data_IF_434628597870
#
_entry.id   IF_434628597870
#
_cell.length_a   1.000
_cell.length_b   1.000
_cell.length_c   1.000
_cell.angle_alpha   90.00
_cell.angle_beta   90.00
_cell.angle_gamma   90.00
#
_symmetry.space_group_name_H-M   'P 1'
#
loop_
_entity.id
_entity.type
_entity.pdbx_description
1 polymer ?
#
# COMPACT_ATOMS: atom_id res chain seq x y z
N UNK A 1 3.84 8.78 -3.41
CA UNK A 1 1.98 8.76 -2.86
C UNK A 1 1.38 9.41 -4.12
N UNK A 2 0.28 8.86 -4.43
CA UNK A 2 -0.58 9.12 -5.79
C UNK A 2 -1.97 9.21 -5.33
N UNK A 3 -2.94 10.26 -5.88
CA UNK A 3 -4.15 10.15 -5.36
C UNK A 3 -4.48 9.01 -6.12
N UNK A 4 -5.25 7.67 -5.82
CA UNK A 4 -5.83 6.73 -6.54
C UNK A 4 -6.77 6.81 -7.70
N UNK A 5 -7.70 7.78 -7.39
CA UNK A 5 -8.39 8.03 -8.49
C UNK A 5 -7.85 8.75 -9.96
N UNK A 6 -6.34 9.11 -9.80
CA UNK A 6 -5.78 9.51 -10.50
C UNK A 6 -4.49 8.90 -11.51
N UNK A 7 -4.63 7.84 -10.33
CA UNK A 7 -3.77 6.35 -10.85
C UNK A 7 -4.82 5.19 -11.79
N UNK A 8 -3.66 4.80 -12.97
CA UNK A 8 -4.00 3.99 -13.95
C UNK A 8 -4.68 2.54 -13.51
N UNK A 9 -4.14 2.60 -12.02
CA UNK A 9 -4.95 1.53 -11.62
C UNK A 9 -6.19 1.16 -11.17
N UNK A 10 -6.79 2.87 -11.00
CA UNK A 10 -8.17 2.84 -10.72
C UNK A 10 -9.18 2.00 -11.66
N UNK A 11 -8.63 2.42 -13.31
CA UNK A 11 -9.91 1.76 -14.33
C UNK A 11 -10.01 0.00 -13.99
N UNK A 12 -9.04 -0.20 -13.02
CA UNK A 12 -9.08 -2.23 -12.78
C UNK A 12 -9.94 -2.33 -11.32
N UNK A 13 -9.89 -1.19 -10.49
CA UNK A 13 -10.35 -1.24 -8.86
C UNK A 13 -11.44 -0.62 -8.82
N UNK A 14 -12.48 -1.37 -8.29
CA UNK A 14 -13.62 -0.25 -7.24
C UNK A 14 -13.63 -0.06 -6.14
N UNK A 15 -14.26 0.91 -5.92
CA UNK A 15 -14.55 1.23 -4.25
C UNK A 15 -13.44 2.42 -3.78
N UNK A 16 -12.92 2.89 -4.65
CA UNK A 16 -12.02 3.52 -4.16
C UNK A 16 -12.61 5.42 -4.09
N UNK A 17 -12.65 6.13 -3.20
CA UNK A 17 -13.07 7.66 -3.29
C UNK A 17 -12.09 8.31 -3.59
N UNK A 18 -12.58 9.56 -3.68
CA UNK A 18 -12.41 11.10 -4.19
C UNK A 18 -10.78 11.13 -3.77
N UNK A 19 -10.54 11.10 -2.22
CA UNK A 19 -9.49 11.29 -1.35
C UNK A 19 -8.91 10.12 -1.34
N UNK A 20 -8.47 8.80 -1.93
CA UNK A 20 -7.71 7.50 -1.36
C UNK A 20 -6.38 7.54 -2.04
N UNK A 21 -5.45 7.42 -1.26
CA UNK A 21 -4.18 7.07 -1.82
C UNK A 21 -3.33 6.12 -2.12
N UNK A 22 -2.63 5.59 -3.49
CA UNK A 22 -1.83 4.87 -3.30
C UNK A 22 -0.23 5.28 -3.16
N UNK A 23 0.67 4.14 -2.92
CA UNK A 23 1.58 3.87 -2.34
C UNK A 23 2.78 3.41 -3.40
N UNK A 24 3.59 3.96 -3.61
CA UNK A 24 4.50 2.96 -4.82
C UNK A 24 6.17 3.54 -3.84
N UNK A 25 6.64 2.32 -3.80
CA UNK A 25 7.95 2.63 -2.64
C UNK A 25 9.02 2.22 -3.45
N UNK A 26 10.66 1.97 -3.69
CA UNK A 26 11.87 1.38 -4.15
C UNK A 26 12.83 1.69 -2.63
N UNK A 27 13.48 0.96 -2.70
CA UNK A 27 14.82 0.73 -1.76
C UNK A 27 15.63 0.55 -2.91
N UNK A 28 16.64 1.53 -3.26
CA UNK A 28 17.61 1.00 -4.05
C UNK A 28 18.88 -0.32 -3.51
N UNK A 29 19.56 0.59 -3.32
CA UNK A 29 20.98 0.20 -2.23
C UNK A 29 20.32 -1.43 -1.00
N UNK A 30 21.12 -2.25 -1.45
CA UNK A 30 21.10 -3.62 -0.35
C UNK A 30 20.93 -3.06 1.00
N UNK A 31 22.12 -2.29 1.61
CA UNK A 31 21.99 -2.00 2.96
C UNK A 31 20.86 -1.41 3.64
N UNK A 32 19.69 -1.25 2.96
CA UNK A 32 18.90 -0.05 3.32
C UNK A 32 17.78 -1.03 3.44
N UNK A 33 17.63 -2.30 2.96
CA UNK A 33 16.59 -3.49 2.66
C UNK A 33 16.58 -4.07 3.97
N UNK A 34 15.77 -5.06 4.33
CA UNK A 34 15.31 -6.00 5.62
C UNK A 34 14.57 -5.85 6.45
N UNK A 35 13.71 -6.51 6.80
CA UNK A 35 12.60 -6.56 7.67
C UNK A 35 12.48 -5.09 8.38
N UNK A 36 13.08 -4.72 9.27
CA UNK A 36 13.15 -3.70 10.42
C UNK A 36 12.45 -2.26 9.64
N UNK A 37 13.75 -2.09 8.45
CA UNK A 37 13.50 -0.88 8.21
C UNK A 37 12.49 -0.43 7.01
N UNK A 38 12.20 -2.02 5.87
CA UNK A 38 10.85 -2.00 5.06
C UNK A 38 9.77 -2.23 6.07
N UNK A 39 9.66 -2.70 7.52
CA UNK A 39 8.53 -2.12 8.20
C UNK A 39 8.23 -0.68 8.58
N UNK A 40 9.11 -0.30 8.98
CA UNK A 40 9.41 1.08 9.30
C UNK A 40 8.84 2.01 8.37
N UNK A 41 9.48 1.79 7.01
CA UNK A 41 9.01 2.82 6.07
C UNK A 41 7.79 2.54 5.17
N UNK A 42 7.34 1.17 5.20
CA UNK A 42 5.59 1.02 4.77
C UNK A 42 4.76 1.36 5.82
N UNK A 43 4.92 1.72 7.16
CA UNK A 43 4.17 2.53 8.14
C UNK A 43 4.40 3.51 7.85
N UNK A 44 5.58 4.00 8.01
CA UNK A 44 5.68 5.90 7.57
C UNK A 44 4.74 6.12 6.50
N UNK A 45 5.07 5.67 5.74
CA UNK A 45 4.06 5.94 4.48
C UNK A 45 2.82 5.97 3.97
N UNK A 46 2.57 4.65 4.90
CA UNK A 46 1.26 4.61 5.41
C UNK A 46 0.37 5.56 6.00
N UNK A 47 0.68 6.18 7.25
CA UNK A 47 0.59 7.03 7.93
C UNK A 47 0.64 8.35 7.38
N UNK A 48 1.54 8.85 6.55
CA UNK A 48 1.87 10.17 5.83
C UNK A 48 0.60 10.38 4.59
N UNK A 49 0.51 9.58 4.48
CA UNK A 49 -1.36 9.26 3.60
C UNK A 49 -2.61 9.93 4.26
N UNK A 50 -2.40 9.41 5.83
CA UNK A 50 -3.49 9.81 6.37
C UNK A 50 -3.61 11.26 6.87
N UNK A 51 -2.48 11.00 7.38
CA UNK A 51 -2.14 12.69 7.67
C UNK A 51 -2.02 13.78 6.52
N UNK A 52 -1.62 13.44 5.25
CA UNK A 52 -1.41 14.72 4.19
C UNK A 52 -2.93 15.17 4.09
N UNK A 53 -4.05 13.93 4.14
CA UNK A 53 -5.32 14.60 3.90
C UNK A 53 -6.66 13.71 5.07
N UNK A 54 -7.42 14.82 5.91
CA UNK A 54 -7.87 13.49 6.68
C UNK A 54 -9.39 13.51 6.17
N UNK A 55 -9.31 13.13 5.03
CA UNK A 55 -10.82 12.61 3.95
C UNK A 55 -10.15 11.20 3.58
N UNK A 56 -8.78 10.89 3.74
CA UNK A 56 -8.38 9.64 2.73
C UNK A 56 -8.92 8.72 4.02
N UNK A 57 -9.68 7.77 3.33
CA UNK A 57 -10.60 6.77 4.39
C UNK A 57 -9.55 5.10 3.73
N UNK A 58 -8.99 5.39 2.62
CA UNK A 58 -8.30 4.23 2.23
C UNK A 58 -6.85 4.67 1.48
N UNK A 59 -6.00 3.72 1.73
CA UNK A 59 -4.62 3.65 1.30
C UNK A 59 -4.37 2.46 0.75
N UNK A 60 -4.30 2.62 -0.61
CA UNK A 60 -3.75 0.95 -1.30
C UNK A 60 -2.47 0.72 -1.97
N UNK A 61 -2.02 -0.22 -2.25
CA UNK A 61 -0.85 -0.71 -3.28
C UNK A 61 -1.05 -1.51 -4.19
N UNK A 62 -0.15 -1.88 -5.00
CA UNK A 62 -0.22 -3.00 -6.33
C UNK A 62 1.48 -3.52 -6.78
N UNK A 63 2.10 -3.87 -5.95
CA UNK A 63 3.00 -4.62 -5.91
C UNK A 63 3.09 -5.55 -6.76
N UNK A 64 4.09 -5.63 -7.87
CA UNK A 64 4.29 -6.85 -8.57
C UNK A 64 3.90 -8.15 -8.24
N UNK A 65 2.87 -8.99 -8.44
CA UNK A 65 2.72 -10.62 -7.75
C UNK A 65 3.87 -11.49 -7.22
N UNK A 66 4.69 -11.59 -7.86
CA UNK A 66 6.12 -12.18 -7.67
C UNK A 66 7.30 -11.72 -7.20
N UNK A 67 6.86 -10.98 -6.30
CA UNK A 67 8.08 -9.93 -5.32
C UNK A 67 8.02 -10.17 -3.96
N UNK A 68 9.20 -10.98 -3.73
CA UNK A 68 9.16 -11.20 -2.35
C UNK A 68 9.12 -10.32 -1.29
N UNK A 69 8.63 -9.01 -1.54
CA UNK A 69 8.13 -8.31 -0.86
C UNK A 69 6.18 -8.25 -0.47
N UNK A 70 5.51 -9.36 -1.15
CA UNK A 70 4.60 -9.57 -0.44
C UNK A 70 4.20 -10.25 0.65
N UNK A 71 4.75 -11.58 0.96
CA UNK A 71 5.17 -11.85 2.28
C UNK A 71 5.07 -11.05 2.96
N UNK A 72 5.72 -10.04 3.05
CA UNK A 72 6.33 -9.26 4.25
C UNK A 72 5.20 -8.29 4.15
N UNK A 73 4.74 -7.47 2.92
CA UNK A 73 3.54 -6.54 3.52
C UNK A 73 2.20 -7.36 3.90
N UNK A 74 1.86 -8.54 3.54
CA UNK A 74 0.62 -9.21 4.34
C UNK A 74 0.99 -9.52 6.12
N UNK A 75 2.02 -9.93 5.76
CA UNK A 75 2.51 -10.28 7.72
C UNK A 75 2.52 -8.79 8.40
N UNK A 76 3.13 -7.55 7.87
CA UNK A 76 3.46 -7.14 8.72
C UNK A 76 3.07 -5.19 8.82
N UNK A 77 1.47 -5.59 8.04
CA UNK A 77 0.89 -4.30 7.65
C UNK A 77 -0.11 -4.62 8.24
N UNK A 78 -1.26 -3.92 8.86
CA UNK A 78 -2.43 -4.32 9.00
C UNK A 78 -3.54 -4.40 8.05
N UNK A 79 -3.39 -4.62 7.00
CA UNK A 79 -3.56 -4.35 5.63
C UNK A 79 -4.74 -5.71 4.86
N UNK A 80 -5.38 -5.68 4.06
CA UNK A 80 -5.94 -6.48 3.33
C UNK A 80 -5.63 -6.96 2.03
N UNK A 81 -5.42 -8.30 1.50
CA UNK A 81 -5.32 -8.82 0.37
C UNK A 81 -6.40 -8.80 -0.40
N UNK A 82 -6.79 -7.84 -1.13
CA UNK A 82 -7.94 -8.21 -1.97
C UNK A 82 -8.42 -8.72 -3.02
N UNK A 83 -7.33 -8.45 -4.13
CA UNK A 83 -7.02 -9.45 -5.04
C UNK A 83 -6.06 -9.23 -6.18
N UNK A 84 -6.06 -10.18 -7.12
CA UNK A 84 -4.54 -9.64 -7.77
C UNK A 84 -5.34 -8.99 -9.53
N UNK A 85 -4.53 -8.28 -9.46
CA UNK A 85 -5.54 -7.65 -10.75
C UNK A 85 -4.51 -7.78 -12.12
N UNK A 86 -4.61 -7.76 -13.69
CA UNK A 86 -4.36 -7.89 -14.49
C UNK A 86 -3.97 -6.39 -14.92
N UNK A 87 -3.02 -5.60 -15.19
CA UNK A 87 -2.66 -4.58 -15.53
C UNK A 87 -1.65 -4.50 -16.87
N UNK A 88 -2.34 -3.39 -18.01
CA UNK A 88 -1.31 -3.56 -18.95
C UNK A 88 0.37 -4.16 -19.17
N UNK A 89 0.87 -3.72 -18.25
CA UNK A 89 2.30 -3.78 -17.92
C UNK A 89 2.86 -4.88 -16.94
N UNK A 90 1.85 -5.47 -16.04
CA UNK A 90 2.16 -6.66 -14.90
C UNK A 90 1.11 -7.07 -14.32
N UNK A 91 1.12 -8.04 -13.66
CA UNK A 91 -0.10 -8.77 -12.54
C UNK A 91 0.14 -8.05 -11.24
N UNK A 92 -0.46 -7.47 -10.74
CA UNK A 92 -0.34 -7.09 -9.36
C UNK A 92 -1.18 -7.81 -8.40
N UNK A 93 -0.80 -7.86 -7.05
CA UNK A 93 -1.31 -8.01 -5.88
C UNK A 93 -1.95 -6.51 -5.33
N UNK A 94 -3.45 -6.30 -5.49
CA UNK A 94 -3.70 -5.37 -4.93
C UNK A 94 -4.02 -5.27 -3.25
N UNK A 95 -3.45 -5.02 -2.47
CA UNK A 95 -3.52 -4.68 -1.04
C UNK A 95 -4.73 -2.93 -0.64
N UNK A 96 -5.25 -3.14 0.22
CA UNK A 96 -6.07 -1.94 0.75
C UNK A 96 -6.08 -2.39 2.36
N UNK A 97 -5.86 -0.75 2.64
CA UNK A 97 -5.55 -0.34 4.29
C UNK A 97 -6.41 0.72 4.26
N UNK A 98 -7.48 0.84 5.36
CA UNK A 98 -8.43 1.58 5.22
C UNK A 98 -8.00 2.31 7.04
N UNK A 99 -8.53 3.37 7.08
CA UNK A 99 -7.77 4.39 8.38
C UNK A 99 -7.99 3.97 9.61
N UNK A 100 -9.23 3.51 9.94
CA UNK A 100 -10.06 2.62 11.17
C UNK A 100 -9.10 1.88 11.30
N UNK A 101 -8.68 0.48 10.85
CA UNK A 101 -7.40 -0.33 11.28
C UNK A 101 -6.50 0.04 11.28
N UNK A 102 -5.75 0.88 10.30
CA UNK A 102 -4.49 1.72 10.91
C UNK A 102 -4.43 2.05 12.14
N UNK A 103 -5.27 2.94 12.49
CA UNK A 103 -5.14 3.41 13.76
C UNK A 103 -5.88 2.60 14.70
N UNK A 104 -6.20 1.91 14.61
CA UNK A 104 -6.57 0.78 15.66
C UNK A 104 -5.61 -0.45 15.86
N UNK A 105 -4.97 -1.13 14.63
CA UNK A 105 -4.13 -2.16 14.51
C UNK A 105 -2.58 -1.65 15.27
N UNK A 106 -2.40 -0.35 14.84
CA UNK A 106 -0.82 0.11 14.99
C UNK A 106 -0.02 -1.35 13.97
N UNK A 107 1.50 -0.93 14.16
CA UNK A 107 2.51 -1.76 13.78
C UNK A 107 2.19 -2.75 14.43
N UNK A 108 2.29 -4.19 13.59
CA UNK A 108 2.43 -5.60 13.88
C UNK A 108 3.88 -5.89 14.20
N UNK A 109 4.14 -6.21 15.71
CA UNK A 109 4.85 -6.58 16.22
C UNK A 109 5.44 -7.75 16.12
#
# INVERSE_FOLDING_TARGET
MVWSKEDGMAAFVGGLGNYDQGTHLLIGEEQFRGKHRFTACMVSLKHACFLRDPRTEVVVGEPRYDLDIIPLLATFLPQEFRKEVELPHKRAVFFVLRRDRFLEEGILE
#
